data_IF_919036757107
#
_entry.id   IF_919036757107
#
_cell.length_a   1.000
_cell.length_b   1.000
_cell.length_c   1.000
_cell.angle_alpha   90.00
_cell.angle_beta   90.00
_cell.angle_gamma   90.00
#
_symmetry.space_group_name_H-M   'P 1'
#
loop_
_entity.id
_entity.type
_entity.pdbx_description
1 polymer ?
#
# COMPACT_ATOMS: atom_id res chain seq x y z
N UNK A 1 -11.27 -15.79 -11.47
CA UNK A 1 -11.37 -15.05 -10.15
C UNK A 1 -12.09 -13.46 -10.83
N UNK A 2 -12.47 -13.14 -9.92
CA UNK A 2 -13.16 -11.15 -10.06
C UNK A 2 -12.05 -10.58 -9.25
N UNK A 3 -11.54 -9.66 -9.43
CA UNK A 3 -11.21 -8.72 -8.75
C UNK A 3 -12.44 -7.37 -8.79
N UNK A 4 -13.44 -7.11 -7.41
CA UNK A 4 -13.61 -6.10 -7.20
C UNK A 4 -13.20 -4.91 -6.65
N UNK A 5 -13.11 -3.14 -7.02
CA UNK A 5 -12.78 -2.47 -6.03
C UNK A 5 -13.96 -1.88 -5.03
N UNK A 6 -14.75 -2.85 -4.33
CA UNK A 6 -15.67 -2.70 -3.32
C UNK A 6 -15.36 -1.17 -2.67
N UNK A 7 -16.85 -0.74 -2.61
CA UNK A 7 -16.43 0.77 -2.00
C UNK A 7 -15.33 2.00 -1.63
N UNK A 8 -14.94 2.34 -2.75
CA UNK A 8 -14.76 3.58 -2.74
C UNK A 8 -16.06 4.49 -2.87
N UNK A 9 -16.29 4.98 -1.90
CA UNK A 9 -17.64 5.79 -1.19
C UNK A 9 -18.54 6.89 -2.00
N UNK A 10 -17.29 7.53 -3.09
CA UNK A 10 -17.76 8.68 -3.61
C UNK A 10 -17.08 8.12 -5.27
N UNK A 11 -16.82 7.07 -6.00
CA UNK A 11 -16.64 6.72 -7.27
C UNK A 11 -17.74 7.44 -8.08
N UNK A 12 -17.83 8.36 -8.54
CA UNK A 12 -18.77 9.46 -9.33
C UNK A 12 -18.75 9.11 -11.05
N UNK A 13 -17.75 8.22 -11.26
CA UNK A 13 -17.73 7.83 -12.67
C UNK A 13 -16.01 6.72 -13.14
N UNK A 14 -16.49 5.47 -13.95
CA UNK A 14 -15.37 4.69 -13.45
C UNK A 14 -15.19 4.84 -15.46
N UNK A 15 -14.30 4.69 -16.05
CA UNK A 15 -13.63 4.45 -17.40
C UNK A 15 -13.02 3.16 -17.37
N UNK A 16 -12.62 2.79 -18.73
CA UNK A 16 -11.99 1.67 -19.19
C UNK A 16 -11.30 1.95 -20.06
N UNK A 17 -9.83 2.76 -19.84
CA UNK A 17 -9.42 2.98 -21.22
C UNK A 17 -8.33 2.16 -21.79
N UNK A 18 -8.51 0.68 -21.65
CA UNK A 18 -7.70 -0.48 -22.05
C UNK A 18 -9.23 -2.28 -21.36
N UNK A 19 -9.16 -3.17 -22.03
CA UNK A 19 -9.82 -4.29 -21.74
C UNK A 19 -9.07 -4.92 -20.29
N UNK A 20 -7.71 -4.18 -20.00
CA UNK A 20 -7.39 -4.84 -18.46
C UNK A 20 -7.17 -3.77 -17.16
N UNK A 21 -7.82 -2.51 -17.89
CA UNK A 21 -7.73 -1.49 -16.93
C UNK A 21 -8.56 -0.36 -16.48
N UNK A 22 -9.02 -0.40 -15.48
CA UNK A 22 -9.69 0.33 -14.84
C UNK A 22 -9.86 1.68 -14.11
N UNK A 23 -10.82 3.11 -14.29
CA UNK A 23 -10.01 4.48 -13.83
C UNK A 23 -11.15 5.02 -13.28
N UNK A 24 -10.84 4.80 -11.23
CA UNK A 24 -12.22 5.33 -11.13
C UNK A 24 -11.77 6.59 -10.41
N UNK A 25 -13.07 7.43 -10.72
CA UNK A 25 -13.02 9.28 -9.99
C UNK A 25 -13.72 9.02 -8.89
N UNK A 26 -13.18 10.09 -7.68
CA UNK A 26 -13.95 10.55 -6.56
C UNK A 26 -14.08 12.19 -5.98
N UNK A 27 -14.54 12.38 -5.09
CA UNK A 27 -14.32 13.62 -4.21
C UNK A 27 -14.87 14.57 -5.07
N UNK A 28 -15.01 15.61 -4.23
CA UNK A 28 -15.77 17.33 -4.48
C UNK A 28 -14.62 18.28 -4.10
N UNK A 29 -13.78 18.74 -3.31
CA UNK A 29 -13.31 19.86 -3.13
C UNK A 29 -11.50 19.03 -4.00
N UNK A 30 -11.35 17.91 -3.15
CA UNK A 30 -9.56 17.17 -3.83
C UNK A 30 -10.43 15.95 -4.25
N UNK A 31 -10.34 15.83 -5.78
CA UNK A 31 -10.43 15.07 -6.55
C UNK A 31 -9.57 13.76 -5.88
N UNK A 32 -9.72 12.77 -6.86
CA UNK A 32 -8.64 11.63 -6.74
C UNK A 32 -9.22 10.56 -7.81
N UNK A 33 -8.33 9.96 -8.43
CA UNK A 33 -8.03 8.86 -9.63
C UNK A 33 -7.51 7.35 -8.87
N UNK A 34 -8.27 6.25 -8.87
CA UNK A 34 -7.57 5.04 -9.03
C UNK A 34 -7.74 4.59 -9.81
N UNK A 35 -6.45 3.99 -10.75
CA UNK A 35 -6.49 2.97 -11.64
C UNK A 35 -6.04 1.88 -10.92
N UNK A 36 -6.84 0.84 -11.47
CA UNK A 36 -6.49 -0.72 -11.35
C UNK A 36 -6.05 -1.49 -12.79
N UNK A 37 -4.62 -2.33 -12.48
CA UNK A 37 -5.07 -2.86 -13.98
C UNK A 37 -3.76 -4.10 -13.58
N UNK A 38 -5.29 -5.46 -14.47
CA UNK A 38 -4.44 -7.36 -13.86
C UNK A 38 -3.72 -7.45 -15.13
N UNK A 39 -2.26 -8.17 -14.97
CA UNK A 39 -1.61 -8.68 -15.83
C UNK A 39 -1.99 -10.09 -16.13
N UNK A 40 -2.32 -10.93 -16.38
CA UNK A 40 -2.73 -12.50 -16.35
C UNK A 40 -2.23 -13.15 -17.06
N UNK A 41 -1.36 -14.26 -16.85
CA UNK A 41 -0.62 -15.54 -17.38
C UNK A 41 -1.22 -16.35 -17.42
N UNK A 42 -1.18 -17.47 -18.89
CA UNK A 42 -1.99 -18.67 -18.94
C UNK A 42 -2.42 -18.97 -20.21
N UNK A 43 -2.14 -20.14 -20.47
CA UNK A 43 -2.27 -20.70 -21.84
C UNK A 43 -3.71 -19.65 -22.94
N UNK A 44 -4.81 -19.71 -22.34
CA UNK A 44 -5.81 -18.79 -23.12
C UNK A 44 -6.40 -17.48 -21.47
N UNK A 45 -5.73 -17.00 -21.00
CA UNK A 45 -5.69 -15.91 -20.16
C UNK A 45 -6.12 -14.92 -20.63
N UNK A 46 -7.48 -14.35 -20.44
CA UNK A 46 -8.69 -13.19 -20.49
C UNK A 46 -8.83 -12.21 -19.53
N UNK A 47 -8.63 -11.05 -19.47
CA UNK A 47 -8.82 -9.94 -18.71
C UNK A 47 -9.65 -8.85 -19.54
N UNK A 48 -10.83 -8.38 -18.80
CA UNK A 48 -12.22 -7.64 -19.44
C UNK A 48 -12.46 -7.02 -18.21
N UNK A 49 -12.52 -5.62 -18.14
CA UNK A 49 -12.75 -4.35 -17.52
C UNK A 49 -14.91 -3.96 -17.84
N UNK A 50 -15.46 -4.45 -16.92
CA UNK A 50 -16.76 -4.43 -16.89
C UNK A 50 -17.36 -4.16 -16.10
N UNK A 51 -17.75 -2.91 -16.07
CA UNK A 51 -18.39 -1.64 -14.79
C UNK A 51 -17.23 -1.40 -14.05
N UNK A 52 -17.09 -1.54 -12.94
CA UNK A 52 -16.32 -1.40 -11.68
C UNK A 52 -15.12 -2.47 -11.09
N UNK A 53 -15.47 -3.83 -12.02
CA UNK A 53 -14.82 -5.16 -12.03
C UNK A 53 -13.97 -5.50 -13.15
N UNK A 54 -12.65 -5.91 -13.01
CA UNK A 54 -11.56 -6.80 -13.87
C UNK A 54 -12.08 -8.50 -13.54
N UNK A 55 -12.94 -8.71 -14.94
CA UNK A 55 -12.96 -10.17 -15.10
C UNK A 55 -11.75 -10.99 -15.50
N UNK A 56 -10.97 -11.84 -14.67
CA UNK A 56 -9.94 -12.47 -15.37
C UNK A 56 -10.28 -13.84 -15.85
N UNK A 57 -9.96 -14.74 -16.83
CA UNK A 57 -10.54 -16.22 -16.90
C UNK A 57 -9.10 -16.73 -17.22
N UNK A 58 -9.26 -18.33 -17.25
CA UNK A 58 -7.99 -19.10 -17.41
C UNK A 58 -6.86 -18.96 -17.27
N UNK A 59 -6.45 -17.83 -16.03
CA UNK A 59 -5.15 -17.40 -15.67
C UNK A 59 -5.23 -18.40 -14.99
N UNK A 60 -3.42 -18.48 -14.96
CA UNK A 60 -2.85 -19.39 -13.64
C UNK A 60 -2.07 -18.23 -12.54
N UNK A 61 -1.42 -17.66 -12.90
CA UNK A 61 -1.15 -16.49 -12.53
C UNK A 61 -1.83 -14.71 -12.71
N UNK A 62 -2.22 -14.11 -11.81
CA UNK A 62 -2.22 -12.51 -11.89
C UNK A 62 -1.53 -11.79 -11.13
N UNK A 63 -0.78 -10.42 -11.92
CA UNK A 63 -0.34 -9.42 -10.93
C UNK A 63 -1.47 -8.23 -11.31
N UNK A 64 -1.84 -7.86 -10.11
CA UNK A 64 -2.26 -6.77 -9.92
C UNK A 64 -1.73 -5.40 -9.87
N UNK A 65 -2.19 -4.41 -10.80
CA UNK A 65 -0.96 -3.30 -10.15
C UNK A 65 -2.15 -1.99 -9.95
N UNK A 66 -1.93 -1.38 -9.29
CA UNK A 66 -2.57 -0.15 -8.42
C UNK A 66 -1.99 0.82 -8.51
N UNK A 67 -2.70 2.20 -8.58
CA UNK A 67 -2.19 3.16 -8.24
C UNK A 67 -3.23 4.69 -7.85
N UNK A 68 -2.75 5.35 -7.60
CA UNK A 68 -3.95 6.46 -6.83
C UNK A 68 -2.88 7.62 -6.79
N UNK A 69 -3.85 8.68 -7.54
CA UNK A 69 -3.35 10.00 -7.39
C UNK A 69 -4.76 11.27 -6.64
N UNK A 70 -4.58 11.81 -6.35
CA UNK A 70 -5.11 13.09 -6.06
C UNK A 70 -4.90 14.82 -6.67
N UNK A 71 -5.79 15.20 -7.02
CA UNK A 71 -5.55 16.98 -7.40
C UNK A 71 -4.86 17.90 -7.11
N UNK A 72 -4.31 17.60 -5.57
CA UNK A 72 -3.47 17.99 -4.56
C UNK A 72 -2.21 18.11 -5.08
N UNK A 73 -1.71 17.21 -5.85
CA UNK A 73 -0.12 16.89 -6.68
C UNK A 73 -0.41 17.14 -7.94
N UNK A 74 -1.26 16.68 -8.41
CA UNK A 74 -1.30 16.78 -10.08
C UNK A 74 -2.90 17.36 -10.54
N UNK A 75 -2.59 17.99 -11.71
CA UNK A 75 -3.93 18.65 -12.47
C UNK A 75 -4.87 17.73 -12.99
N UNK A 76 -4.27 16.46 -13.60
CA UNK A 76 -4.83 15.09 -14.18
C UNK A 76 -4.80 13.94 -13.38
N UNK A 77 -5.36 13.91 -12.30
CA UNK A 77 -5.18 12.62 -11.45
C UNK A 77 -5.11 10.88 -12.55
N UNK A 78 -6.02 10.96 -13.66
CA UNK A 78 -6.17 10.07 -14.16
C UNK A 78 -5.23 9.52 -15.44
N UNK A 79 -5.03 11.17 -15.75
CA UNK A 79 -3.37 10.35 -16.91
C UNK A 79 -2.32 10.09 -16.18
N UNK A 80 -2.11 10.08 -14.70
CA UNK A 80 -0.92 10.68 -13.85
C UNK A 80 -1.04 8.90 -13.54
N UNK A 81 -2.03 8.19 -13.24
CA UNK A 81 -2.47 6.83 -12.70
C UNK A 81 -2.07 5.69 -14.08
N UNK A 82 -2.75 5.94 -15.56
CA UNK A 82 -2.30 5.39 -16.31
C UNK A 82 -0.67 5.63 -16.89
N UNK A 83 0.14 6.75 -16.76
CA UNK A 83 1.23 6.53 -17.06
C UNK A 83 1.84 6.06 -15.98
N UNK A 84 1.72 5.90 -14.94
CA UNK A 84 2.64 5.10 -13.83
C UNK A 84 2.28 3.24 -13.83
N UNK A 85 1.05 3.48 -14.11
CA UNK A 85 0.72 1.78 -14.75
C UNK A 85 1.17 0.87 -16.36
N UNK A 86 1.29 2.25 -17.36
CA UNK A 86 2.28 1.88 -18.35
C UNK A 86 3.54 1.81 -18.49
N UNK A 87 4.20 2.70 -17.29
CA UNK A 87 5.35 2.08 -17.28
C UNK A 87 5.54 1.05 -16.16
N UNK A 88 4.59 0.40 -15.63
CA UNK A 88 4.92 -0.78 -14.57
C UNK A 88 4.66 -1.96 -14.92
N UNK A 89 3.61 -1.67 -16.16
CA UNK A 89 3.59 -2.94 -16.84
C UNK A 89 4.95 -3.56 -17.79
N UNK A 90 5.72 -2.75 -18.10
CA UNK A 90 7.06 -2.87 -18.43
C UNK A 90 7.77 -4.01 -17.70
N UNK A 91 7.39 -4.15 -16.39
CA UNK A 91 8.03 -5.39 -15.36
C UNK A 91 8.05 -6.32 -15.37
N UNK A 92 8.48 -7.36 -15.35
CA UNK A 92 7.80 -8.48 -14.22
C UNK A 92 7.26 -8.39 -13.18
N UNK A 93 6.80 -9.05 -11.99
CA UNK A 93 6.43 -8.99 -10.65
C UNK A 93 7.86 -9.29 -9.98
N UNK A 94 8.80 -9.99 -10.81
CA UNK A 94 10.00 -10.27 -9.80
C UNK A 94 10.94 -9.00 -9.87
N UNK A 95 10.94 -8.09 -11.02
CA UNK A 95 11.70 -7.08 -11.39
C UNK A 95 11.17 -6.23 -10.14
N UNK A 96 9.57 -5.85 -10.25
CA UNK A 96 9.27 -4.78 -9.31
C UNK A 96 9.66 -5.04 -7.86
N UNK A 97 9.76 -6.18 -7.33
CA UNK A 97 9.61 -6.77 -5.92
C UNK A 97 11.25 -6.61 -6.08
N UNK A 98 12.35 -7.10 -6.33
CA UNK A 98 13.28 -7.01 -6.87
C UNK A 98 13.81 -5.17 -6.08
N UNK A 99 13.34 -3.97 -7.39
CA UNK A 99 13.64 -3.23 -7.14
C UNK A 99 12.69 -2.11 -5.76
N UNK A 100 11.54 -2.66 -5.77
CA UNK A 100 10.81 -2.61 -4.42
C UNK A 100 11.67 -2.75 -2.57
N UNK A 101 12.45 -3.95 -3.26
CA UNK A 101 13.09 -4.68 -1.74
C UNK A 101 14.32 -3.75 -1.66
N UNK A 102 14.97 -2.70 -3.09
CA UNK A 102 16.27 -2.50 -2.86
C UNK A 102 15.95 -1.00 -2.68
N UNK A 103 14.48 -0.80 -2.78
CA UNK A 103 14.34 1.03 -2.62
C UNK A 103 14.16 0.73 -0.88
N UNK A 104 13.19 -0.27 -0.85
CA UNK A 104 12.92 -0.02 0.92
C UNK A 104 14.48 -0.35 2.28
N UNK A 105 15.24 -1.45 0.98
CA UNK A 105 16.60 -1.61 2.52
C UNK A 105 16.85 -0.35 2.39
N UNK A 106 17.38 0.60 1.25
CA UNK A 106 17.93 1.45 1.33
C UNK A 106 18.00 2.69 2.51
N UNK A 107 17.03 2.76 3.14
CA UNK A 107 16.19 3.27 4.11
C UNK A 107 15.79 2.18 5.61
N UNK A 108 15.71 1.07 5.21
CA UNK A 108 15.12 0.04 6.40
C UNK A 108 16.79 -0.34 7.04
N UNK A 109 17.69 -1.02 6.15
CA UNK A 109 18.77 -1.69 6.92
C UNK A 109 19.89 0.16 7.30
N UNK A 110 19.72 1.08 7.43
CA UNK A 110 20.19 2.12 8.06
C UNK A 110 20.23 2.14 10.06
N UNK A 111 19.09 1.85 10.29
CA UNK A 111 18.97 0.90 11.90
C UNK A 111 18.16 -0.08 11.80
N UNK A 112 18.89 -1.05 12.93
CA UNK A 112 18.19 -2.16 13.47
C UNK A 112 18.22 -2.00 15.30
N UNK A 113 17.69 -2.78 15.97
CA UNK A 113 17.60 -3.10 17.31
C UNK A 113 17.62 -4.96 17.23
N UNK A 114 18.53 -5.34 18.22
CA UNK A 114 19.24 -6.71 18.34
C UNK A 114 18.86 -6.54 19.86
N UNK A 115 17.72 -7.43 20.31
CA UNK A 115 17.89 -7.55 22.12
C UNK A 115 17.82 -9.06 22.08
N UNK A 116 18.49 -10.06 21.72
CA UNK A 116 18.45 -11.60 21.36
C UNK A 116 19.62 -11.90 20.93
N UNK A 117 19.95 -13.36 20.72
CA UNK A 117 20.44 -13.77 20.04
C UNK A 117 19.79 -14.36 18.82
N UNK A 118 20.82 -14.60 17.44
CA UNK A 118 20.04 -15.06 16.52
C UNK A 118 19.63 -16.56 16.19
N UNK A 119 20.17 -17.13 17.65
CA UNK A 119 19.67 -18.55 17.90
C UNK A 119 18.48 -18.74 18.64
N UNK A 120 17.92 -17.61 18.35
CA UNK A 120 16.66 -17.94 19.28
C UNK A 120 15.52 -18.03 18.12
N UNK A 121 14.87 -19.00 17.84
CA UNK A 121 13.95 -19.49 17.31
C UNK A 121 12.57 -18.67 17.17
N UNK A 122 12.30 -18.38 16.45
CA UNK A 122 11.55 -17.27 16.03
C UNK A 122 10.10 -17.49 15.37
N UNK A 123 9.90 -18.61 15.74
CA UNK A 123 8.83 -19.66 14.89
C UNK A 123 7.33 -19.44 15.64
N UNK A 124 6.99 -18.84 16.76
CA UNK A 124 5.80 -18.92 17.64
C UNK A 124 4.91 -17.29 16.76
N UNK A 125 3.89 -17.54 16.50
CA UNK A 125 3.17 -16.52 15.32
C UNK A 125 2.71 -14.91 16.52
N UNK A 126 3.10 -14.34 15.70
CA UNK A 126 3.06 -12.58 16.37
C UNK A 126 1.80 -12.88 18.29
N UNK A 127 0.39 -13.33 17.10
CA UNK A 127 -0.78 -13.25 18.09
C UNK A 127 -0.14 -13.98 19.46
N UNK A 128 0.12 -15.40 19.03
CA UNK A 128 0.63 -16.19 20.83
C UNK A 128 1.40 -15.55 21.23
N UNK A 129 2.91 -14.63 20.87
CA UNK A 129 3.45 -13.82 21.60
C UNK A 129 3.03 -12.39 22.00
N UNK A 130 2.14 -11.96 22.00
CA UNK A 130 1.20 -10.78 22.32
C UNK A 130 0.54 -11.31 23.30
N UNK A 131 0.08 -12.33 23.16
CA UNK A 131 -0.98 -12.83 24.37
C UNK A 131 0.01 -13.42 25.61
N UNK A 132 1.19 -13.91 25.26
CA UNK A 132 2.46 -14.12 26.52
C UNK A 132 3.00 -13.21 26.38
N UNK A 133 2.77 -12.48 26.24
CA UNK A 133 3.51 -11.15 26.65
C UNK A 133 3.33 -10.25 27.98
N UNK A 134 1.70 -10.65 28.58
CA UNK A 134 1.37 -9.82 29.60
C UNK A 134 2.13 -10.92 30.94
N UNK A 135 2.76 -12.10 30.81
CA UNK A 135 3.49 -12.66 31.51
C UNK A 135 4.64 -12.54 32.00
N UNK A 136 5.04 -12.63 30.66
CA UNK A 136 6.96 -12.37 30.68
C UNK A 136 7.03 -11.77 29.30
N UNK A 137 7.88 -10.61 29.82
CA UNK A 137 9.09 -10.21 28.61
C UNK A 137 9.35 -11.10 27.44
N UNK A 138 9.08 -10.79 26.03
CA UNK A 138 9.56 -11.09 25.05
C UNK A 138 10.78 -10.37 23.64
N UNK A 139 11.60 -10.41 23.82
CA UNK A 139 12.41 -9.49 23.70
C UNK A 139 12.53 -9.84 21.93
N UNK A 140 12.29 -10.68 21.38
CA UNK A 140 11.63 -10.88 20.12
C UNK A 140 10.31 -9.66 19.60
N UNK A 141 9.53 -10.27 20.31
CA UNK A 141 8.55 -9.28 20.01
C UNK A 141 8.96 -7.82 20.09
N UNK A 142 9.63 -7.14 21.33
CA UNK A 142 10.10 -5.87 21.03
C UNK A 142 10.66 -5.48 19.92
N UNK A 143 11.89 -6.11 19.02
CA UNK A 143 12.58 -6.23 18.35
C UNK A 143 11.32 -5.95 16.76
N UNK A 144 10.25 -6.96 16.77
CA UNK A 144 9.38 -7.12 15.33
C UNK A 144 8.96 -5.86 15.88
N UNK A 145 7.83 -5.08 16.97
CA UNK A 145 7.30 -3.81 16.84
C UNK A 145 8.33 -2.77 16.39
N UNK A 146 9.53 -2.82 16.65
CA UNK A 146 10.48 -2.07 16.29
C UNK A 146 10.79 -1.78 14.77
N UNK A 147 10.58 -2.58 14.40
CA UNK A 147 11.01 -3.41 12.93
C UNK A 147 10.06 -2.67 12.19
N UNK A 148 8.51 -2.98 12.67
CA UNK A 148 6.99 -3.10 12.14
C UNK A 148 7.16 -1.15 12.17
N UNK A 149 7.31 -0.38 13.65
CA UNK A 149 7.00 0.88 13.25
C UNK A 149 7.78 2.01 12.24
N UNK A 150 8.96 1.16 12.11
CA UNK A 150 9.79 1.67 11.12
C UNK A 150 9.44 1.09 9.63
N UNK A 151 8.73 0.16 10.00
CA UNK A 151 8.29 -0.07 8.31
C UNK A 151 7.01 1.37 7.77
N UNK A 152 6.31 1.35 8.99
CA UNK A 152 4.81 1.79 8.63
C UNK A 152 5.47 3.17 8.54
N UNK A 153 6.12 3.86 9.58
CA UNK A 153 7.15 5.19 9.35
C UNK A 153 7.88 5.50 7.79
N UNK A 154 8.78 4.62 7.04
CA UNK A 154 8.95 4.67 5.95
C UNK A 154 7.83 4.58 4.81
N UNK A 155 7.50 3.67 4.96
CA UNK A 155 5.84 3.87 4.18
C UNK A 155 5.17 4.56 4.08
N UNK A 156 4.85 5.63 5.10
CA UNK A 156 3.95 7.10 5.44
C UNK A 156 5.05 7.94 5.08
N UNK A 157 6.16 8.07 4.60
CA UNK A 157 6.91 9.12 5.23
C UNK A 157 8.05 8.74 3.95
N UNK A 158 7.56 9.62 2.99
CA UNK A 158 8.64 9.63 1.44
C UNK A 158 9.44 10.93 1.37
N UNK A 159 10.73 10.78 0.63
CA UNK A 159 11.01 12.37 0.13
C UNK A 159 10.17 12.62 -1.01
N UNK A 160 9.80 13.86 -1.59
CA UNK A 160 8.42 14.71 -1.99
C UNK A 160 7.00 14.22 -1.69
N UNK A 161 7.03 13.30 -0.62
CA UNK A 161 5.26 13.17 -0.04
C UNK A 161 5.57 14.64 1.34
N UNK A 162 4.22 13.90 1.63
CA UNK A 162 3.81 14.99 3.12
C UNK A 162 4.37 14.18 3.88
N UNK A 163 4.76 14.55 5.32
CA UNK A 163 4.87 13.61 6.48
C UNK A 163 3.87 13.01 7.42
N UNK A 164 4.10 12.07 8.04
CA UNK A 164 3.44 11.27 8.18
C UNK A 164 2.64 12.03 9.60
N UNK A 165 1.31 11.80 9.31
CA UNK A 165 0.03 12.43 10.16
C UNK A 165 -0.29 11.30 11.73
N UNK A 166 -0.98 11.55 12.20
CA UNK A 166 -1.21 10.84 13.13
C UNK A 166 -1.85 9.07 12.92
N UNK A 167 -2.50 9.28 11.69
CA UNK A 167 -2.69 7.88 11.60
C UNK A 167 -1.88 6.88 10.14
N UNK A 168 -0.88 8.15 9.84
CA UNK A 168 -0.30 7.87 8.64
C UNK A 168 -0.61 7.76 7.37
N UNK A 169 -0.63 6.78 7.12
CA UNK A 169 -1.58 6.69 5.20
C UNK A 169 -2.72 5.52 5.64
N UNK A 170 -3.11 4.90 6.91
CA UNK A 170 -3.56 3.63 6.99
C UNK A 170 -4.93 4.27 7.70
N UNK A 171 -5.78 4.51 7.21
CA UNK A 171 -7.05 5.37 7.55
C UNK A 171 -8.12 4.77 7.18
N UNK A 172 -9.15 4.17 7.24
CA UNK A 172 -10.08 3.30 6.81
C UNK A 172 -11.38 4.55 6.88
N UNK A 173 -11.55 5.50 7.75
CA UNK A 173 -12.46 6.47 8.56
C UNK A 173 -12.89 7.57 7.19
N UNK A 174 -13.75 8.01 6.86
CA UNK A 174 -14.07 9.13 6.78
C UNK A 174 -13.77 10.08 7.07
N UNK A 175 -14.06 10.58 8.34
CA UNK A 175 -14.12 11.56 9.60
C UNK A 175 -12.86 10.50 10.45
N UNK A 176 -11.81 10.55 10.34
CA UNK A 176 -10.90 10.19 11.45
C UNK A 176 -11.15 10.86 12.57
N UNK A 177 -10.81 10.11 13.80
CA UNK A 177 -10.25 10.83 15.03
C UNK A 177 -9.11 11.47 15.16
N UNK A 178 -9.27 12.52 16.12
CA UNK A 178 -8.44 13.84 15.51
C UNK A 178 -8.54 14.43 14.09
N UNK A 179 -9.00 14.14 13.22
CA UNK A 179 -9.54 14.43 11.84
C UNK A 179 -8.11 14.32 10.91
N UNK A 180 -6.86 13.05 11.53
CA UNK A 180 -5.63 12.93 11.37
C UNK A 180 -4.51 14.22 11.01
N UNK A 181 -4.67 14.76 12.09
CA UNK A 181 -3.93 16.02 12.36
C UNK A 181 -2.39 16.08 12.42
N UNK A 182 -1.73 16.60 11.99
CA UNK A 182 -0.03 16.31 12.48
C UNK A 182 0.40 16.44 13.87
N UNK A 183 -0.33 18.07 14.53
CA UNK A 183 -0.24 17.74 16.11
C UNK A 183 0.93 17.86 16.33
N UNK A 184 1.69 19.40 15.94
CA UNK A 184 3.08 19.41 15.85
C UNK A 184 3.98 19.27 17.61
N UNK A 185 2.85 19.63 18.54
CA UNK A 185 3.40 20.30 20.06
C UNK A 185 3.48 18.66 20.62
N UNK A 186 3.72 17.76 20.41
CA UNK A 186 4.09 16.81 20.49
C UNK A 186 4.01 15.07 19.60
N UNK A 187 2.73 14.78 19.19
CA UNK A 187 2.98 13.78 18.26
C UNK A 187 3.69 13.56 17.38
N UNK A 188 3.73 14.49 16.35
CA UNK A 188 5.23 14.80 15.43
C UNK A 188 6.13 14.30 15.66
N UNK A 189 6.58 15.15 16.52
CA UNK A 189 7.98 14.66 17.51
C UNK A 189 8.24 13.08 18.01
N UNK A 190 7.26 12.20 18.56
CA UNK A 190 7.03 11.11 18.93
C UNK A 190 7.00 10.15 17.48
N UNK A 191 6.65 10.64 16.50
CA UNK A 191 6.67 9.71 15.09
C UNK A 191 8.06 9.74 14.67
N UNK A 192 8.85 11.01 14.56
CA UNK A 192 10.33 10.78 13.94
C UNK A 192 10.82 10.87 14.98
#
# INVERSE_FOLDING_TARGET
LSARLDRLYFSKRAEHPADDTIVLYAGDEIGYAVALCAVAKGENATVHAVGEQLWVQNATEITFLLTIFTTYRVSDPAAACLSVLARAKRFSYAQLRERHIADYRALFDRCALTLCDESTENNVPTDARRAAYKTAPDPILAEQYFAYARYLMISASRPGTLPMNLQGIWCADYVPAWGSRYTININTQMNY
#
